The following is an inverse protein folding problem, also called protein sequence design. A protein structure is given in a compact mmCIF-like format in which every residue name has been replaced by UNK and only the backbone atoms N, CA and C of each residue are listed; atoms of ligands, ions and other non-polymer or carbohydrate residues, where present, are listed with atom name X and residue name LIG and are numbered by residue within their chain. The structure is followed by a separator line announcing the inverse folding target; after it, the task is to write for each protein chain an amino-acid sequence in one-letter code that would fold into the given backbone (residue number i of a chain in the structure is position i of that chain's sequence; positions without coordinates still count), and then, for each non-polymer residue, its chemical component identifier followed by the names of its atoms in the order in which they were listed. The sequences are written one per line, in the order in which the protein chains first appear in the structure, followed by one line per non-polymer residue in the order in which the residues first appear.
data_IF_620123726348
#
_entry.id   IF_620123726348
#
_cell.length_a   1.000
_cell.length_b   1.000
_cell.length_c   1.000
_cell.angle_alpha   90.00
_cell.angle_beta   90.00
_cell.angle_gamma   90.00
#
_symmetry.space_group_name_H-M   'P 1'
#
loop_
_entity.id
_entity.type
_entity.pdbx_description
1 polymer ?
#
# COMPACT_ATOMS: atom_id res chain seq x y z
N UNK A 1 9.88 18.24 -41.22
CA UNK A 1 9.17 18.37 -40.04
C UNK A 1 9.75 16.86 -39.46
N UNK A 2 10.14 17.37 -37.95
CA UNK A 2 10.50 16.15 -37.32
C UNK A 2 9.31 16.14 -36.72
N UNK A 3 8.58 15.21 -36.92
CA UNK A 3 7.69 14.99 -35.31
C UNK A 3 8.42 13.62 -34.61
N UNK A 4 8.14 14.24 -33.28
CA UNK A 4 8.92 13.22 -31.84
C UNK A 4 8.29 12.17 -32.11
N UNK A 5 9.61 11.09 -31.58
CA UNK A 5 9.37 10.09 -31.25
C UNK A 5 8.24 9.91 -30.44
N UNK A 6 7.32 8.59 -30.24
CA UNK A 6 6.07 8.26 -29.47
C UNK A 6 6.99 8.29 -28.08
N UNK A 7 6.22 8.25 -26.90
CA UNK A 7 7.11 8.25 -25.58
C UNK A 7 6.73 7.01 -25.60
N UNK A 8 7.80 5.65 -25.63
CA UNK A 8 8.04 4.39 -25.31
C UNK A 8 9.18 3.95 -26.02
N UNK A 9 10.50 4.87 -26.42
CA UNK A 9 11.26 4.19 -26.81
C UNK A 9 12.27 3.64 -26.02
N UNK A 10 12.20 3.57 -24.58
CA UNK A 10 13.52 3.39 -23.90
C UNK A 10 13.22 1.85 -23.29
N UNK A 11 12.60 0.97 -23.50
CA UNK A 11 12.80 -0.45 -23.46
C UNK A 11 12.51 -0.73 -22.09
N UNK A 12 12.03 0.30 -21.18
CA UNK A 12 11.15 -0.14 -19.86
C UNK A 12 10.01 -0.49 -20.20
N UNK A 13 9.42 -1.50 -20.10
CA UNK A 13 8.24 -2.55 -20.42
C UNK A 13 7.48 -1.35 -19.40
N UNK A 14 6.50 -0.68 -20.08
CA UNK A 14 5.52 0.12 -18.69
C UNK A 14 5.99 0.93 -17.72
N UNK A 15 6.88 2.06 -17.95
CA UNK A 15 7.23 2.67 -16.73
C UNK A 15 5.70 3.19 -15.61
N UNK A 16 4.31 2.85 -15.42
CA UNK A 16 3.47 3.20 -15.11
C UNK A 16 3.47 1.79 -14.03
N UNK A 17 3.42 0.51 -14.84
CA UNK A 17 3.58 -1.01 -13.68
C UNK A 17 5.00 -0.60 -12.92
N UNK A 18 5.80 -0.51 -13.62
CA UNK A 18 7.52 -0.12 -12.49
C UNK A 18 6.90 0.94 -11.48
N UNK A 19 6.53 2.05 -12.36
CA UNK A 19 6.40 2.93 -10.62
C UNK A 19 5.45 2.31 -10.04
N UNK A 20 4.18 1.59 -10.20
CA UNK A 20 2.95 1.21 -9.49
C UNK A 20 3.88 0.14 -8.31
N UNK A 21 4.39 -1.23 -8.79
CA UNK A 21 5.10 -2.37 -8.12
C UNK A 21 6.30 -1.55 -7.18
N UNK A 22 6.87 -0.25 -7.12
CA UNK A 22 7.84 0.40 -6.54
C UNK A 22 7.24 0.85 -5.51
N UNK A 23 5.97 1.76 -5.74
CA UNK A 23 5.18 2.09 -4.76
C UNK A 23 4.19 1.33 -3.75
N UNK A 24 4.06 0.17 -4.36
CA UNK A 24 3.63 -0.68 -3.11
C UNK A 24 4.74 -1.92 -2.11
N UNK A 25 6.14 -1.58 -3.12
CA UNK A 25 7.01 -1.95 -2.17
C UNK A 25 7.43 -0.92 -1.04
N UNK A 26 7.48 0.23 -1.47
CA UNK A 26 7.52 1.26 -0.19
C UNK A 26 6.27 1.31 0.91
N UNK A 27 4.92 1.04 0.22
CA UNK A 27 4.02 1.15 1.49
C UNK A 27 4.18 -0.46 1.80
N UNK A 28 4.77 -1.63 1.94
CA UNK A 28 5.47 -2.80 2.24
C UNK A 28 6.35 -2.19 3.34
N UNK A 29 7.27 -1.26 2.93
CA UNK A 29 8.64 -0.93 3.72
C UNK A 29 8.02 -0.14 5.28
N UNK A 30 7.17 0.92 4.51
CA UNK A 30 6.46 2.03 5.73
C UNK A 30 6.04 0.89 6.91
N UNK A 31 5.27 -0.28 6.90
CA UNK A 31 4.64 -0.58 7.52
C UNK A 31 5.62 -2.12 8.18
N UNK A 32 6.53 -2.34 7.41
CA UNK A 32 7.19 -3.80 8.64
C UNK A 32 9.04 -3.15 9.23
N UNK A 33 9.15 -1.71 8.41
CA UNK A 33 10.66 -1.37 8.88
C UNK A 33 10.21 0.05 9.26
N UNK A 34 10.30 0.12 10.62
CA UNK A 34 9.88 1.71 10.92
C UNK A 34 11.63 2.82 11.52
N UNK A 35 12.30 1.87 12.03
CA UNK A 35 13.67 2.12 12.06
C UNK A 35 14.57 2.33 11.83
N UNK A 36 13.98 2.66 10.29
CA UNK A 36 14.94 3.30 8.95
C UNK A 36 14.64 5.14 9.14
N UNK A 37 16.07 5.83 8.57
CA UNK A 37 15.95 6.90 8.13
C UNK A 37 14.19 7.62 7.27
N UNK A 38 13.97 6.44 6.50
CA UNK A 38 12.99 6.61 5.66
C UNK A 38 11.91 6.96 6.13
N UNK A 39 11.51 6.09 7.52
CA UNK A 39 10.11 5.90 8.14
C UNK A 39 9.53 7.69 8.55
N UNK A 40 10.49 8.71 8.30
CA UNK A 40 9.81 10.08 8.65
C UNK A 40 9.55 10.47 7.18
N UNK A 41 9.72 10.14 6.13
CA UNK A 41 8.90 10.54 4.77
C UNK A 41 7.87 10.43 4.67
N UNK A 42 6.72 11.51 5.24
CA UNK A 42 5.23 11.31 4.69
C UNK A 42 4.94 10.66 3.34
N UNK A 43 5.08 9.45 2.79
CA UNK A 43 4.88 8.84 1.92
C UNK A 43 3.13 8.62 1.76
N UNK A 44 2.57 9.84 1.38
CA UNK A 44 1.07 9.86 0.51
C UNK A 44 0.96 8.70 -0.39
N UNK A 45 0.12 7.71 -0.24
CA UNK A 45 -0.18 6.52 -1.38
C UNK A 45 -1.80 6.80 -1.54
N UNK A 46 -2.38 6.65 -2.69
CA UNK A 46 -3.65 6.30 -3.34
C UNK A 46 -4.47 5.44 -2.38
N UNK A 47 -5.79 5.74 -2.97
CA UNK A 47 -6.43 4.69 -2.22
C UNK A 47 -6.65 3.42 -3.15
N UNK A 48 -6.19 3.18 -4.71
CA UNK A 48 -5.89 2.53 -5.56
C UNK A 48 -4.79 1.58 -5.26
N UNK A 49 -3.43 2.24 -4.96
CA UNK A 49 -2.26 1.65 -4.48
C UNK A 49 -2.47 0.99 -3.08
N UNK A 50 -3.28 1.45 -2.28
CA UNK A 50 -3.66 1.03 -1.28
C UNK A 50 -4.78 -0.58 -1.35
N UNK A 51 -5.32 -0.10 -2.42
CA UNK A 51 -6.25 -1.59 -2.49
C UNK A 51 -5.73 -2.83 -3.49
N UNK A 52 -4.87 -2.20 -4.04
CA UNK A 52 -3.49 -3.16 -5.17
C UNK A 52 -3.26 -3.95 -4.10
N UNK A 53 -2.47 -3.12 -2.64
CA UNK A 53 -1.60 -3.73 -2.21
C UNK A 53 -2.22 -4.50 -0.91
N UNK A 54 -3.38 -4.53 -0.52
CA UNK A 54 -4.35 -5.49 0.23
C UNK A 54 -4.92 -6.51 -0.55
N UNK A 55 -5.34 -6.15 -1.72
CA UNK A 55 -5.78 -7.17 -2.56
C UNK A 55 -4.39 -8.60 -2.85
N UNK A 56 -3.14 -7.90 -2.90
CA UNK A 56 -1.82 -8.98 -2.65
C UNK A 56 -0.99 -9.23 -1.77
N UNK A 57 -1.25 -8.42 -0.55
CA UNK A 57 -0.68 -9.34 1.01
C UNK A 57 -2.11 -9.00 1.76
N UNK A 58 -1.45 -10.35 2.68
CA UNK A 58 -1.89 -10.71 3.63
C UNK A 58 -1.28 -9.98 5.11
N UNK A 59 -1.90 -10.46 6.53
CA UNK A 59 -0.58 -9.49 7.33
C UNK A 59 -1.47 -10.78 8.60
N UNK A 60 0.41 -10.96 8.87
CA UNK A 60 0.17 -11.72 10.37
C UNK A 60 0.53 -11.27 11.24
N UNK A 61 -0.58 -11.28 12.45
CA UNK A 61 -0.22 -10.66 13.86
C UNK A 61 0.88 -11.38 14.19
N UNK A 62 2.09 -11.13 14.71
CA UNK A 62 3.54 -11.70 15.17
C UNK A 62 3.93 -11.14 16.47
N UNK A 63 3.80 -10.00 16.86
CA UNK A 63 3.68 -9.37 18.05
C UNK A 63 2.60 -8.48 18.36
N UNK A 64 1.62 -8.54 17.62
CA UNK A 64 0.57 -7.26 18.30
C UNK A 64 0.65 -5.79 18.28
N UNK A 65 2.18 -4.92 17.59
CA UNK A 65 2.68 -4.25 17.65
C UNK A 65 2.56 -2.98 16.35
N UNK A 66 2.37 -4.05 15.28
CA UNK A 66 2.76 -3.58 13.76
C UNK A 66 1.51 -3.24 13.31
N UNK A 67 0.29 -4.25 13.85
CA UNK A 67 -0.69 -4.58 12.86
C UNK A 67 -2.02 -3.48 13.27
N UNK A 68 -2.57 -3.03 12.67
CA UNK A 68 -3.62 -1.89 12.87
C UNK A 68 -4.60 -2.54 13.15
N UNK A 69 -5.26 -2.40 14.14
CA UNK A 69 -5.92 -3.17 14.59
C UNK A 69 -7.21 -3.08 13.73
N UNK A 70 -7.86 -2.07 13.10
CA UNK A 70 -8.63 -1.68 12.63
C UNK A 70 -8.57 -1.87 11.11
N UNK A 71 -7.67 -1.91 10.88
CA UNK A 71 -7.81 -1.75 9.04
C UNK A 71 -7.21 -2.37 8.17
N UNK A 72 -5.59 -3.05 9.25
CA UNK A 72 -5.09 -4.00 8.50
C UNK A 72 -6.19 -5.60 8.19
N UNK A 73 -5.62 -6.42 7.18
CA UNK A 73 -6.28 -7.87 6.94
C UNK A 73 -5.70 -8.71 7.72
N UNK A 74 -5.89 -8.61 8.99
CA UNK A 74 -5.68 -10.02 9.96
C UNK A 74 -6.31 -10.95 10.22
N UNK A 75 -7.49 -10.67 10.00
CA UNK A 75 -8.78 -11.92 10.42
C UNK A 75 -8.98 -12.61 8.57
N UNK A 76 -8.90 -13.62 8.30
CA UNK A 76 -8.80 -14.32 7.61
C UNK A 76 -8.96 -13.83 6.05
N UNK A 77 -7.94 -13.08 6.50
CA UNK A 77 -7.81 -11.66 4.86
C UNK A 77 -8.53 -10.62 4.73
N UNK A 78 -9.18 -10.28 5.68
CA UNK A 78 -10.41 -9.32 6.50
C UNK A 78 -9.83 -8.63 7.10
N UNK A 79 -10.25 -7.17 7.07
CA UNK A 79 -10.13 -5.92 8.00
C UNK A 79 -11.10 -6.16 9.19
N UNK A 80 -11.25 -5.60 10.17
CA UNK A 80 -13.04 -5.32 11.30
C UNK A 80 -13.46 -4.20 10.38
N UNK A 81 -12.77 -3.11 9.58
CA UNK A 81 -13.91 -2.16 8.81
C UNK A 81 -14.56 -2.78 7.47
N UNK A 82 -14.05 -3.81 7.50
CA UNK A 82 -14.77 -4.90 6.21
C UNK A 82 -15.86 -5.82 7.04
N UNK A 83 -15.78 -6.14 7.79
CA UNK A 83 -16.19 -7.09 8.36
C UNK A 83 -17.90 -6.55 9.23
N UNK A 84 -17.19 -5.23 10.35
CA UNK A 84 -17.98 -5.04 10.84
C UNK A 84 -18.08 -3.26 10.82
N UNK A 85 -18.63 -2.72 9.78
CA UNK A 85 -18.43 -1.37 8.90
C UNK A 85 -19.20 -0.36 10.19
N UNK A 86 -20.37 -0.89 10.90
CA UNK A 86 -20.76 0.22 11.42
C UNK A 86 -20.46 0.53 12.91
N UNK A 87 -19.65 -0.86 13.61
CA UNK A 87 -18.38 -0.56 14.87
C UNK A 87 -17.70 -0.01 13.99
N UNK A 88 -16.89 0.23 13.09
CA UNK A 88 -15.79 0.75 12.51
C UNK A 88 -16.16 2.21 12.74
N UNK A 89 -17.27 2.70 12.63
CA UNK A 89 -17.68 3.99 12.37
C UNK A 89 -18.55 4.90 13.46
N UNK A 90 -17.92 3.72 14.89
CA UNK A 90 -17.83 4.31 16.21
C UNK A 90 -17.11 5.10 16.87
N UNK A 91 -15.71 4.83 16.10
CA UNK A 91 -14.30 4.95 16.25
C UNK A 91 -13.79 6.60 16.33
N UNK A 92 -13.48 6.82 17.57
CA UNK A 92 -12.90 8.56 17.05
C UNK A 92 -11.97 8.07 15.80
N UNK A 93 -11.35 9.33 15.07
CA UNK A 93 -10.28 9.01 14.49
C UNK A 93 -8.80 10.32 14.18
#
# INVERSE_FOLDING_TARGET
RMSPPAPGGLGVEDLERTRLALRLRWLWFSRTDDTRAWSTLDMQFSAEEQAIFFASTYMMIVDGLTAKFWEDRWISGRSISEIAPLLYACIPK
#
